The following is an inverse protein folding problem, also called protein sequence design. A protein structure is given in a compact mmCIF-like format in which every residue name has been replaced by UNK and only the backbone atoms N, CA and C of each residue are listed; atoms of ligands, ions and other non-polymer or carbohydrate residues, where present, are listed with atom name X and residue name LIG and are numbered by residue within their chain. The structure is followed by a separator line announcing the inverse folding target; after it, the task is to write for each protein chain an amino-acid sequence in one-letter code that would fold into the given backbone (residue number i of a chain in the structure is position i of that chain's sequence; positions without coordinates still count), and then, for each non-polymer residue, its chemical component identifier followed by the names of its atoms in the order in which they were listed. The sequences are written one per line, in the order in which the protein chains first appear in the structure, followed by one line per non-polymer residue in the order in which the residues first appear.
data_IF_402746118383
#
_entry.id   IF_402746118383
#
_cell.length_a   1.000
_cell.length_b   1.000
_cell.length_c   1.000
_cell.angle_alpha   90.00
_cell.angle_beta   90.00
_cell.angle_gamma   90.00
#
_symmetry.space_group_name_H-M   'P 1'
#
loop_
_entity.id
_entity.type
_entity.pdbx_description
1 polymer ?
#
# COMPACT_ATOMS: atom_id res chain seq x y z
N UNK A 1 -28.11 35.71 61.80
CA UNK A 1 -26.88 36.15 61.21
C UNK A 1 -25.53 35.07 61.30
N UNK A 2 -25.18 34.74 60.18
CA UNK A 2 -24.60 33.48 59.98
C UNK A 2 -24.90 32.84 58.58
N UNK A 3 -23.45 32.58 57.71
CA UNK A 3 -23.57 31.48 56.39
C UNK A 3 -23.12 32.06 55.96
N UNK A 4 -21.97 32.44 55.27
CA UNK A 4 -20.97 31.21 54.85
C UNK A 4 -20.57 31.48 53.04
N UNK A 5 -19.68 32.05 52.68
CA UNK A 5 -19.18 32.41 51.23
C UNK A 5 -18.17 31.16 50.95
N UNK A 6 -18.67 30.67 49.84
CA UNK A 6 -17.66 29.49 49.63
C UNK A 6 -16.80 30.04 48.48
N UNK A 7 -15.56 30.07 49.25
CA UNK A 7 -14.34 30.43 48.34
C UNK A 7 -14.10 28.99 47.24
N UNK A 8 -13.97 29.11 46.02
CA UNK A 8 -13.11 28.49 44.82
C UNK A 8 -11.84 28.10 45.03
N UNK A 9 -11.19 26.61 45.91
CA UNK A 9 -9.74 26.52 45.41
C UNK A 9 -9.51 26.15 44.08
N UNK A 10 -8.46 26.83 43.96
CA UNK A 10 -7.47 26.49 42.68
C UNK A 10 -6.79 25.19 42.85
N UNK A 11 -6.50 24.19 42.10
CA UNK A 11 -5.20 23.11 42.20
C UNK A 11 -4.16 23.82 42.09
N UNK A 12 -3.37 23.50 42.88
CA UNK A 12 -1.72 23.84 43.04
C UNK A 12 -1.36 22.66 41.77
N UNK A 13 -0.72 23.16 40.58
CA UNK A 13 -0.13 21.97 40.03
C UNK A 13 1.31 21.71 40.48
N UNK A 14 1.85 21.23 41.10
CA UNK A 14 3.10 21.26 41.24
C UNK A 14 4.14 20.69 39.73
N UNK A 15 5.24 21.13 40.07
CA UNK A 15 6.45 20.80 38.84
C UNK A 15 6.58 19.09 38.85
N UNK A 16 6.30 19.14 37.33
CA UNK A 16 6.50 17.74 37.11
C UNK A 16 7.91 17.24 36.87
N UNK A 17 8.92 16.26 36.98
CA UNK A 17 9.71 15.90 37.11
C UNK A 17 10.42 16.14 35.33
N UNK A 18 11.16 16.63 35.64
CA UNK A 18 12.33 16.79 33.98
C UNK A 18 13.15 15.35 34.40
N UNK A 19 12.26 15.12 33.11
CA UNK A 19 13.05 13.66 32.55
C UNK A 19 14.26 14.29 32.25
N UNK A 20 15.34 12.82 33.04
CA UNK A 20 16.79 13.62 32.28
C UNK A 20 17.06 12.62 31.28
N UNK A 21 18.11 13.39 30.50
CA UNK A 21 18.39 13.13 29.37
C UNK A 21 18.84 11.94 29.27
N UNK A 22 18.87 10.41 28.84
CA UNK A 22 19.05 9.57 28.74
C UNK A 22 20.50 9.60 28.21
N UNK A 23 21.31 9.30 29.14
CA UNK A 23 22.95 8.93 28.79
C UNK A 23 23.22 7.82 27.98
N UNK A 24 23.97 8.18 26.62
CA UNK A 24 24.37 7.05 25.40
C UNK A 24 25.84 6.26 25.89
N UNK A 25 26.03 6.54 27.11
CA UNK A 25 27.16 5.92 27.79
C UNK A 25 27.18 4.02 28.38
N UNK A 26 26.52 3.78 27.27
CA UNK A 26 25.95 1.74 27.61
C UNK A 26 25.97 1.43 26.13
N UNK A 27 26.13 2.06 25.18
CA UNK A 27 26.39 1.12 23.79
C UNK A 27 27.21 0.42 23.31
N UNK A 28 28.21 0.07 24.65
CA UNK A 28 29.76 -0.68 24.30
C UNK A 28 28.90 -2.04 24.32
N UNK A 29 29.74 -2.91 23.68
CA UNK A 29 29.45 -4.61 23.57
C UNK A 29 28.61 -5.30 23.47
N UNK A 30 27.41 -4.87 22.66
CA UNK A 30 26.38 -6.06 21.96
C UNK A 30 26.29 -5.60 20.68
N UNK A 31 26.85 -4.77 19.86
CA UNK A 31 26.87 -4.65 18.48
C UNK A 31 27.59 -6.44 17.79
N UNK A 32 25.91 -6.97 17.50
CA UNK A 32 26.11 -8.44 16.69
C UNK A 32 26.70 -8.35 15.58
N UNK A 33 27.70 -9.43 15.07
CA UNK A 33 28.78 -9.43 13.98
C UNK A 33 28.09 -9.42 12.52
N UNK A 34 26.70 -8.86 12.42
CA UNK A 34 26.64 -8.11 11.31
C UNK A 34 25.88 -7.25 11.30
N UNK A 35 26.14 -6.16 11.58
CA UNK A 35 25.69 -4.83 12.09
C UNK A 35 26.34 -3.90 11.21
N UNK A 36 26.06 -3.61 10.21
CA UNK A 36 26.71 -2.57 9.24
C UNK A 36 27.40 -0.98 9.21
N UNK A 37 28.54 -1.24 8.70
CA UNK A 37 28.91 0.78 9.30
C UNK A 37 28.19 1.39 8.60
N UNK A 38 27.67 1.36 7.23
CA UNK A 38 26.70 1.98 6.56
C UNK A 38 25.65 2.27 7.41
N UNK A 39 24.83 1.22 7.98
CA UNK A 39 23.97 1.36 9.13
C UNK A 39 23.88 2.21 10.54
N UNK A 40 25.20 2.41 10.89
CA UNK A 40 25.58 2.54 12.14
C UNK A 40 25.96 4.08 12.03
N UNK A 41 26.88 4.54 10.74
CA UNK A 41 26.77 6.12 10.18
C UNK A 41 25.36 6.93 10.00
N UNK A 42 24.33 5.95 9.13
CA UNK A 42 23.11 6.39 8.85
C UNK A 42 22.27 7.04 10.53
N UNK A 43 22.45 6.06 11.17
CA UNK A 43 21.91 6.33 12.74
C UNK A 43 22.78 7.68 13.31
N UNK A 44 23.95 7.76 13.17
CA UNK A 44 24.80 8.71 14.22
C UNK A 44 24.36 9.89 13.49
N UNK A 45 24.13 9.88 12.23
CA UNK A 45 23.36 11.31 11.69
C UNK A 45 22.25 11.61 12.26
N UNK A 46 21.68 10.80 13.33
CA UNK A 46 20.77 11.39 14.37
C UNK A 46 20.90 12.27 15.11
N UNK A 47 22.28 12.36 15.64
CA UNK A 47 22.53 12.68 17.12
C UNK A 47 23.44 14.39 16.49
N UNK A 48 23.86 14.61 15.22
CA UNK A 48 24.77 15.77 14.76
C UNK A 48 24.10 16.22 13.99
N UNK A 49 22.56 16.33 13.84
CA UNK A 49 21.89 17.32 12.91
C UNK A 49 22.76 17.82 11.56
N UNK A 50 23.46 16.43 10.78
CA UNK A 50 24.19 17.06 9.91
C UNK A 50 23.27 16.65 8.69
N UNK A 51 23.51 17.43 7.30
CA UNK A 51 23.18 17.17 6.33
C UNK A 51 23.21 16.25 5.61
N UNK A 52 23.24 15.29 6.14
CA UNK A 52 23.44 13.42 5.56
C UNK A 52 22.03 12.70 5.04
N UNK A 53 22.31 12.96 3.81
CA UNK A 53 20.99 11.98 3.16
C UNK A 53 21.21 10.77 3.06
N UNK A 54 20.49 9.97 3.46
CA UNK A 54 20.48 8.30 3.62
C UNK A 54 19.67 7.86 2.55
N UNK A 55 20.65 7.69 1.27
CA UNK A 55 19.64 7.25 -0.10
C UNK A 55 19.42 6.03 -0.12
N UNK A 56 20.10 4.91 0.68
CA UNK A 56 19.28 3.58 0.85
C UNK A 56 17.88 3.85 1.27
N UNK A 57 17.82 4.40 2.37
CA UNK A 57 16.39 4.84 2.63
C UNK A 57 15.79 5.61 1.62
N UNK A 58 16.08 6.85 0.99
CA UNK A 58 15.28 7.42 -0.41
C UNK A 58 14.76 6.48 -1.05
N UNK A 59 16.23 5.91 -1.55
CA UNK A 59 15.69 4.31 -2.46
C UNK A 59 14.30 3.44 -2.19
N UNK A 60 14.40 3.38 -0.72
CA UNK A 60 13.10 2.76 -0.50
C UNK A 60 11.79 2.96 -0.30
N UNK A 61 12.03 4.53 -0.12
CA UNK A 61 10.38 5.30 0.28
C UNK A 61 10.53 5.49 -1.49
N UNK A 62 11.46 5.53 -2.37
CA UNK A 62 10.47 5.44 -4.12
C UNK A 62 9.98 4.43 -4.38
N UNK A 63 10.53 3.06 -3.89
CA UNK A 63 9.82 2.25 -4.45
C UNK A 63 8.51 1.95 -3.84
N UNK A 64 8.32 2.09 -2.48
CA UNK A 64 7.07 2.49 -2.16
C UNK A 64 6.06 3.27 -2.57
N UNK A 65 6.77 4.63 -2.77
CA UNK A 65 5.98 5.52 -3.63
C UNK A 65 5.13 4.93 -4.40
N UNK A 66 6.24 4.27 -5.47
CA UNK A 66 5.86 4.06 -7.22
C UNK A 66 4.96 2.74 -7.43
N UNK A 67 4.79 2.10 -6.02
CA UNK A 67 3.96 0.80 -6.18
C UNK A 67 2.61 1.19 -5.25
N UNK A 68 2.25 2.53 -5.05
CA UNK A 68 1.60 2.77 -4.00
C UNK A 68 1.31 4.54 -4.17
N UNK A 69 1.22 4.67 -5.31
CA UNK A 69 1.25 6.10 -5.51
C UNK A 69 -0.50 7.13 -5.21
N UNK A 70 -1.35 6.01 -5.02
CA UNK A 70 -2.72 6.31 -5.08
C UNK A 70 -3.10 6.44 -3.79
N UNK A 71 -2.13 5.64 -2.60
CA UNK A 71 -2.27 5.46 -1.55
C UNK A 71 -1.55 7.11 -0.43
N UNK A 72 -2.34 7.23 0.58
CA UNK A 72 -2.25 8.55 1.69
C UNK A 72 -0.76 8.22 2.36
N UNK A 73 0.00 9.24 2.20
CA UNK A 73 1.08 9.19 2.69
C UNK A 73 1.90 8.80 4.25
N UNK A 74 0.47 8.75 5.10
CA UNK A 74 0.82 7.78 6.18
C UNK A 74 1.11 6.50 5.77
N UNK A 75 0.28 5.61 5.02
CA UNK A 75 0.15 4.54 4.94
C UNK A 75 1.43 4.04 4.36
N UNK A 76 1.92 4.65 3.02
CA UNK A 76 3.32 4.71 2.15
C UNK A 76 4.82 4.66 3.60
N UNK A 77 4.27 5.55 4.23
CA UNK A 77 5.32 5.64 5.32
C UNK A 77 5.16 4.45 6.39
N UNK A 78 4.59 4.09 6.77
CA UNK A 78 4.52 2.81 7.76
C UNK A 78 4.74 2.10 6.44
N UNK A 79 4.25 1.94 5.65
CA UNK A 79 4.95 0.20 5.11
C UNK A 79 6.62 0.35 4.60
N UNK A 80 6.83 2.02 4.80
CA UNK A 80 8.51 2.30 4.52
C UNK A 80 9.13 2.03 5.74
N UNK A 81 8.83 2.25 6.68
CA UNK A 81 9.29 2.19 8.13
C UNK A 81 9.24 0.92 8.43
N UNK A 82 7.97 -0.13 8.45
CA UNK A 82 7.76 -1.39 8.71
C UNK A 82 9.18 -2.61 7.57
N UNK A 83 9.39 -2.39 6.23
CA UNK A 83 10.43 -2.64 5.98
C UNK A 83 11.76 -2.19 5.95
N UNK A 84 12.02 -0.84 6.80
CA UNK A 84 13.28 -0.49 7.19
C UNK A 84 13.41 -1.61 8.66
N UNK A 85 13.00 -1.13 9.52
CA UNK A 85 12.73 -2.06 11.02
C UNK A 85 12.95 -3.71 10.61
N UNK A 86 11.77 -4.11 9.83
CA UNK A 86 12.43 -5.33 9.76
C UNK A 86 10.93 -6.28 10.50
N UNK A 87 10.43 -7.02 9.05
CA UNK A 87 9.06 -8.18 10.29
C UNK A 87 9.77 -9.55 10.26
N UNK A 88 9.03 -10.55 10.18
CA UNK A 88 9.37 -11.85 10.70
C UNK A 88 9.32 -12.84 9.21
N UNK A 89 8.69 -12.52 8.29
CA UNK A 89 8.49 -12.97 6.98
C UNK A 89 9.35 -12.80 6.10
N UNK A 90 9.23 -11.60 5.53
CA UNK A 90 10.03 -11.08 4.24
C UNK A 90 11.37 -9.63 4.87
N UNK A 91 12.78 -10.39 5.05
CA UNK A 91 13.29 -9.38 5.33
C UNK A 91 14.16 -8.55 3.94
N UNK A 92 13.49 -7.55 3.60
CA UNK A 92 14.37 -6.94 2.19
C UNK A 92 15.30 -5.56 2.62
N UNK A 93 16.39 -6.19 4.06
CA UNK A 93 16.86 -5.06 4.32
C UNK A 93 18.04 -6.03 3.69
N UNK A 94 19.00 -6.15 2.48
CA UNK A 94 20.20 -6.84 2.04
C UNK A 94 20.95 -5.94 1.72
N UNK A 95 21.30 -5.03 2.20
CA UNK A 95 22.58 -4.19 1.73
C UNK A 95 23.64 -4.35 2.47
N UNK A 96 24.71 -3.80 2.17
CA UNK A 96 26.36 -4.03 2.56
C UNK A 96 26.59 -3.16 2.47
N UNK A 97 27.82 -3.04 3.38
CA UNK A 97 29.06 -2.03 3.25
C UNK A 97 29.21 -1.35 2.17
N UNK A 98 28.86 0.35 2.27
CA UNK A 98 29.51 0.72 0.75
C UNK A 98 28.17 1.18 -0.54
N UNK A 99 27.55 0.48 -0.02
CA UNK A 99 25.70 0.54 -0.93
C UNK A 99 25.55 1.95 -0.86
N UNK A 100 25.68 2.47 0.47
CA UNK A 100 25.09 3.72 1.02
C UNK A 100 26.41 5.08 0.05
N UNK A 101 27.51 5.15 -0.01
CA UNK A 101 28.31 5.63 -0.89
C UNK A 101 28.47 5.54 -2.24
N UNK A 102 27.77 4.12 -2.75
CA UNK A 102 27.82 3.99 -4.21
C UNK A 102 26.24 4.67 -4.59
N UNK A 103 25.26 4.57 -3.31
CA UNK A 103 23.96 5.35 -4.06
C UNK A 103 24.27 6.46 -4.05
N UNK A 104 24.92 7.69 -3.32
CA UNK A 104 25.21 8.72 -3.48
C UNK A 104 26.00 9.64 -4.78
N UNK A 105 26.50 8.36 -5.32
CA UNK A 105 27.08 8.46 -6.72
C UNK A 105 26.34 8.41 -7.86
N UNK A 106 26.00 6.79 -8.02
CA UNK A 106 24.96 6.27 -8.83
C UNK A 106 23.25 6.55 -9.07
N UNK A 107 22.69 6.89 -7.71
CA UNK A 107 21.44 6.90 -7.77
C UNK A 107 21.03 8.28 -7.46
N UNK A 108 20.21 8.84 -8.22
CA UNK A 108 19.64 10.20 -8.35
C UNK A 108 18.30 9.73 -7.81
N UNK A 109 17.56 9.97 -6.63
CA UNK A 109 16.37 10.05 -6.46
C UNK A 109 15.41 11.61 -7.55
N UNK A 110 13.82 10.81 -7.62
CA UNK A 110 13.49 11.46 -8.54
C UNK A 110 12.56 12.63 -7.75
N UNK A 111 12.49 13.99 -7.94
CA UNK A 111 12.32 15.27 -7.10
C UNK A 111 10.66 14.87 -6.97
N UNK A 112 9.90 14.23 -7.95
CA UNK A 112 8.72 14.18 -7.71
C UNK A 112 8.34 12.63 -6.63
N UNK A 113 9.15 11.70 -6.61
CA UNK A 113 8.74 10.56 -5.57
C UNK A 113 9.34 11.08 -3.96
N UNK A 114 10.08 12.23 -4.09
CA UNK A 114 10.54 12.23 -2.45
C UNK A 114 9.56 13.26 -2.04
N UNK A 115 8.10 13.25 -2.76
CA UNK A 115 7.01 14.52 -2.18
C UNK A 115 6.96 13.83 -0.94
N UNK A 116 6.32 14.58 -0.13
CA UNK A 116 5.93 14.58 1.46
C UNK A 116 7.02 13.93 2.04
N UNK A 117 8.20 13.24 1.83
CA UNK A 117 9.05 12.75 2.16
C UNK A 117 10.00 13.93 3.71
N UNK A 118 9.15 14.45 4.77
CA UNK A 118 9.33 15.32 5.41
C UNK A 118 11.06 15.19 6.57
N UNK A 119 11.83 15.81 7.04
CA UNK A 119 12.65 15.85 7.49
C UNK A 119 12.28 14.68 9.17
N UNK A 120 10.98 15.09 9.60
CA UNK A 120 10.37 13.96 10.76
C UNK A 120 10.25 12.45 9.88
N UNK A 121 9.93 12.26 8.48
CA UNK A 121 9.76 10.75 8.30
C UNK A 121 11.33 10.48 8.20
N UNK A 122 11.79 11.32 7.81
CA UNK A 122 13.77 10.66 7.61
C UNK A 122 13.86 10.45 9.26
N UNK A 123 13.33 11.18 10.16
CA UNK A 123 13.85 10.71 11.49
C UNK A 123 13.43 9.76 12.05
N UNK A 124 12.41 9.49 12.10
CA UNK A 124 11.00 7.82 11.48
C UNK A 124 12.11 7.14 11.75
N UNK A 125 12.57 7.22 9.91
CA UNK A 125 12.88 6.02 9.48
C UNK A 125 14.26 5.52 10.01
N UNK A 126 14.90 6.47 10.81
CA UNK A 126 16.32 6.54 10.73
C UNK A 126 16.12 5.51 12.50
N UNK A 127 15.20 5.91 12.86
CA UNK A 127 14.24 5.54 14.29
C UNK A 127 14.35 4.41 14.33
N UNK A 128 13.78 3.76 12.74
CA UNK A 128 13.29 2.66 12.77
C UNK A 128 14.12 1.73 12.62
N UNK A 129 15.17 1.99 11.86
CA UNK A 129 16.78 1.58 11.75
C UNK A 129 17.47 1.15 12.61
N UNK A 130 17.38 2.00 13.95
CA UNK A 130 18.19 2.17 15.13
C UNK A 130 17.16 1.13 15.97
N UNK A 131 15.77 0.56 15.92
CA UNK A 131 15.15 -0.40 16.43
C UNK A 131 15.56 -1.72 15.74
N UNK A 132 15.89 -1.66 14.62
CA UNK A 132 16.13 -2.70 14.07
C UNK A 132 17.94 -3.49 14.40
N UNK A 133 18.37 -2.13 14.51
CA UNK A 133 19.74 -2.37 15.02
C UNK A 133 19.90 -2.99 16.58
N UNK A 134 18.92 -2.50 17.71
CA UNK A 134 18.87 -2.81 18.81
C UNK A 134 18.28 -4.35 18.71
N UNK A 135 17.17 -4.54 17.84
CA UNK A 135 16.76 -6.22 18.15
C UNK A 135 17.65 -6.99 17.51
N UNK A 136 18.93 -6.72 17.01
CA UNK A 136 19.71 -7.84 16.42
C UNK A 136 19.11 -8.20 14.67
N UNK A 137 19.96 -10.00 14.69
CA UNK A 137 19.47 -10.34 13.46
C UNK A 137 18.17 -9.98 13.44
N UNK A 138 17.22 -10.64 12.70
CA UNK A 138 15.97 -10.79 12.80
C UNK A 138 15.58 -12.01 13.20
N UNK A 139 13.88 -12.05 14.03
CA UNK A 139 13.81 -13.31 14.60
C UNK A 139 12.80 -13.77 13.41
N UNK A 140 13.73 -14.90 12.64
CA UNK A 140 12.73 -15.32 11.72
C UNK A 140 13.56 -16.64 11.01
N UNK A 141 14.45 -17.31 11.71
CA UNK A 141 15.24 -17.91 11.15
C UNK A 141 14.67 -20.08 10.68
N UNK A 142 13.22 -19.48 10.67
CA UNK A 142 12.60 -20.26 10.35
C UNK A 142 12.01 -20.00 8.46
N UNK A 143 13.39 -19.43 7.59
CA UNK A 143 13.34 -19.19 6.44
C UNK A 143 13.84 -20.42 5.49
N UNK A 144 13.18 -20.54 4.80
CA UNK A 144 13.09 -21.64 3.84
C UNK A 144 13.84 -21.97 3.30
N UNK A 145 14.86 -23.27 2.91
CA UNK A 145 15.84 -22.99 2.19
C UNK A 145 16.50 -22.42 1.11
N UNK A 146 14.99 -21.65 0.29
CA UNK A 146 14.99 -20.96 -1.05
C UNK A 146 15.32 -19.48 -0.92
N UNK A 147 14.74 -19.42 0.79
CA UNK A 147 14.85 -17.68 1.07
C UNK A 147 16.40 -17.46 1.64
N UNK A 148 16.85 -18.12 2.27
CA UNK A 148 18.47 -18.30 2.28
C UNK A 148 19.27 -18.42 0.93
N UNK A 149 18.87 -18.90 0.10
CA UNK A 149 19.86 -19.16 -1.02
C UNK A 149 19.71 -17.88 -1.93
N UNK A 150 19.09 -17.11 -2.08
CA UNK A 150 18.73 -15.62 -2.86
C UNK A 150 19.22 -14.18 -1.72
N UNK A 151 18.95 -14.62 -0.35
CA UNK A 151 19.56 -13.55 0.67
C UNK A 151 21.13 -13.74 0.64
N UNK A 152 21.97 -14.95 0.33
CA UNK A 152 23.18 -15.30 0.56
C UNK A 152 23.76 -14.85 -1.16
N UNK A 153 22.98 -15.23 -2.10
CA UNK A 153 23.20 -14.69 -3.62
C UNK A 153 23.28 -12.63 -3.47
N UNK A 154 22.30 -12.20 -3.34
CA UNK A 154 22.04 -11.08 -3.02
C UNK A 154 23.14 -10.02 -2.15
N UNK A 155 23.35 -10.65 -1.12
CA UNK A 155 25.02 -9.87 -0.31
C UNK A 155 26.08 -10.41 -0.91
N UNK A 156 26.25 -11.10 -1.54
CA UNK A 156 27.82 -11.80 -2.40
C UNK A 156 28.23 -10.93 -3.27
N UNK A 157 26.80 -10.67 -3.95
CA UNK A 157 27.06 -10.01 -5.70
C UNK A 157 28.22 -8.47 -5.44
N UNK A 158 29.03 -8.72 -6.13
CA UNK A 158 30.17 -7.61 -5.78
C UNK A 158 29.43 -6.02 -6.54
N UNK A 159 28.30 -6.62 -7.15
CA UNK A 159 27.74 -4.79 -8.07
C UNK A 159 26.78 -4.79 -6.89
N UNK A 160 26.96 -3.53 -6.08
CA UNK A 160 25.37 -2.79 -5.72
C UNK A 160 24.53 -2.42 -6.40
N UNK A 161 24.84 -2.55 -8.05
CA UNK A 161 23.34 -1.93 -8.78
C UNK A 161 22.11 -3.46 -8.80
N UNK A 162 23.12 -4.32 -8.83
CA UNK A 162 22.13 -5.91 -8.83
C UNK A 162 21.41 -5.99 -7.23
N UNK A 163 22.11 -5.69 -5.78
CA UNK A 163 21.74 -5.19 -4.41
C UNK A 163 20.23 -4.67 -4.71
N UNK A 164 20.54 -3.47 -5.26
CA UNK A 164 19.48 -2.41 -5.53
C UNK A 164 18.01 -2.86 -6.30
N UNK A 165 18.45 -3.48 -7.66
CA UNK A 165 17.71 -4.34 -8.47
C UNK A 165 16.76 -5.40 -7.58
N UNK A 166 17.05 -6.19 -6.80
CA UNK A 166 16.95 -7.07 -5.73
C UNK A 166 16.27 -6.53 -4.65
N UNK A 167 16.52 -5.51 -3.89
CA UNK A 167 15.57 -4.83 -2.98
C UNK A 167 14.26 -4.79 -3.35
N UNK A 168 14.77 -3.64 -4.82
CA UNK A 168 13.37 -3.33 -5.44
C UNK A 168 12.20 -4.33 -5.60
N UNK A 169 12.97 -5.29 -5.94
CA UNK A 169 11.69 -6.77 -6.42
C UNK A 169 11.20 -7.19 -5.04
N UNK A 170 11.83 -7.29 -3.97
CA UNK A 170 11.66 -7.60 -2.61
C UNK A 170 10.64 -7.28 -1.97
N UNK A 171 10.81 -5.72 -2.35
CA UNK A 171 10.09 -4.79 -1.94
C UNK A 171 8.47 -5.25 -2.70
N UNK A 172 8.62 -5.11 -3.77
CA UNK A 172 7.31 -5.13 -4.44
C UNK A 172 6.62 -6.43 -4.31
N UNK A 173 7.14 -7.31 -4.13
CA UNK A 173 6.91 -8.56 -3.83
C UNK A 173 6.67 -9.11 -2.52
N UNK A 174 6.94 -8.10 -1.63
CA UNK A 174 6.51 -8.62 -0.30
C UNK A 174 5.20 -8.62 0.25
N UNK A 175 5.33 -9.81 1.41
CA UNK A 175 3.46 -10.07 2.12
C UNK A 175 3.39 -8.36 2.51
N UNK A 176 4.19 -7.57 3.47
CA UNK A 176 3.96 -5.96 4.02
C UNK A 176 3.13 -5.50 2.92
N UNK A 177 3.93 -5.07 1.63
CA UNK A 177 3.09 -4.75 -0.09
C UNK A 177 1.79 -5.23 -0.09
N UNK A 178 1.62 -6.63 -0.42
CA UNK A 178 0.45 -7.24 -0.51
C UNK A 178 -0.86 -7.23 0.29
N UNK A 179 -0.50 -7.10 2.15
CA UNK A 179 -1.43 -6.75 2.91
C UNK A 179 -1.62 -5.65 3.44
N UNK A 180 -1.12 -4.48 2.57
CA UNK A 180 -1.33 -3.48 2.32
C UNK A 180 -2.66 -3.43 0.94
N UNK A 181 -2.21 -3.63 0.31
CA UNK A 181 -3.07 -3.85 -1.18
C UNK A 181 -4.05 -4.94 -0.74
N UNK A 182 -4.16 -6.00 -0.16
CA UNK A 182 -5.71 -6.47 0.61
C UNK A 182 -6.18 -5.86 1.16
N UNK A 183 -5.88 -4.82 2.17
CA UNK A 183 -6.26 -3.46 3.41
C UNK A 183 -7.18 -2.44 2.47
N UNK A 184 -6.83 -2.37 1.26
CA UNK A 184 -7.31 -1.11 -0.13
C UNK A 184 -8.80 -2.20 -0.93
N UNK A 185 -8.57 -3.58 -0.35
CA UNK A 185 -9.65 -4.55 -1.31
C UNK A 185 -9.20 -4.69 -3.08
N UNK A 186 -7.78 -4.72 -3.12
CA UNK A 186 -6.83 -5.37 -4.10
C UNK A 186 -6.38 -6.62 -3.65
N UNK A 187 -6.67 -7.68 -4.67
CA UNK A 187 -5.79 -8.43 -4.83
C UNK A 187 -4.39 -8.51 -4.77
N UNK A 188 -3.46 -9.36 -3.81
CA UNK A 188 -1.64 -8.92 -4.40
C UNK A 188 -1.37 -8.63 -5.68
N UNK A 189 -0.62 -7.81 -6.15
CA UNK A 189 -0.14 -7.74 -7.50
C UNK A 189 0.77 -8.59 -8.10
N UNK A 190 1.65 -8.77 -7.04
CA UNK A 190 2.64 -10.17 -7.45
C UNK A 190 1.77 -11.58 -8.08
N UNK A 191 0.42 -11.55 -7.47
CA UNK A 191 -0.32 -12.28 -7.96
C UNK A 191 -1.12 -12.25 -9.41
N UNK A 192 -1.52 -10.89 -9.09
CA UNK A 192 -3.18 -10.81 -9.85
C UNK A 192 -2.48 -10.12 -11.11
N UNK A 193 -1.32 -8.74 -10.96
CA UNK A 193 -1.10 -7.68 -11.76
C UNK A 193 0.33 -7.81 -11.84
N UNK A 194 0.99 -8.88 -12.35
CA UNK A 194 2.22 -8.77 -12.39
C UNK A 194 2.90 -7.37 -13.56
N UNK A 195 2.10 -7.09 -14.70
CA UNK A 195 2.27 -6.36 -15.26
C UNK A 195 2.61 -4.91 -15.02
N UNK A 196 2.18 -4.88 -13.91
CA UNK A 196 1.69 -3.38 -12.83
C UNK A 196 3.41 -3.60 -12.02
N UNK A 197 3.90 -4.23 -11.40
CA UNK A 197 4.81 -4.57 -10.93
C UNK A 197 5.80 -4.44 -11.36
N UNK A 198 6.29 -4.75 -12.60
CA UNK A 198 7.50 -4.98 -13.57
C UNK A 198 7.76 -3.74 -13.93
N UNK A 199 6.53 -3.07 -14.19
CA UNK A 199 6.32 -1.49 -14.80
C UNK A 199 7.22 -0.27 -13.75
N UNK A 200 6.28 -1.09 -13.06
CA UNK A 200 7.01 -0.16 -11.36
C UNK A 200 8.47 -0.49 -11.02
N UNK A 201 9.19 -1.61 -11.38
CA UNK A 201 9.89 -2.16 -11.05
C UNK A 201 11.22 -1.54 -12.16
N UNK A 202 10.94 -1.62 -13.00
CA UNK A 202 11.53 -0.84 -14.27
C UNK A 202 11.85 0.46 -14.42
N UNK A 203 10.67 1.23 -13.85
CA UNK A 203 10.67 2.85 -13.81
C UNK A 203 11.37 3.03 -12.95
N UNK A 204 11.57 2.35 -11.22
CA UNK A 204 12.65 3.29 -10.20
C UNK A 204 13.96 2.57 -10.25
N UNK A 205 14.28 1.16 -11.10
CA UNK A 205 15.45 0.95 -11.63
C UNK A 205 15.86 1.63 -12.52
N UNK A 206 15.58 1.94 -13.40
CA UNK A 206 15.46 2.96 -14.66
C UNK A 206 17.09 4.06 -14.36
N UNK A 207 18.01 4.06 -15.10
CA UNK A 207 18.92 4.63 -14.38
C UNK A 207 20.02 4.03 -13.65
N UNK A 208 19.93 3.10 -12.80
CA UNK A 208 21.04 2.29 -12.49
C UNK A 208 21.83 1.65 -13.32
N UNK A 209 23.16 1.66 -13.20
CA UNK A 209 24.37 0.73 -14.22
C UNK A 209 24.17 -0.69 -14.38
N UNK A 210 24.06 -1.02 -15.48
CA UNK A 210 23.65 -2.96 -15.52
C UNK A 210 24.75 -3.32 -14.74
N UNK A 211 24.79 -4.24 -13.61
CA UNK A 211 25.30 -4.91 -12.98
C UNK A 211 24.89 -6.39 -13.60
N UNK A 212 24.01 -6.76 -14.16
CA UNK A 212 24.09 -8.05 -14.25
C UNK A 212 24.90 -9.03 -15.52
N UNK A 213 24.98 -9.92 -14.45
CA UNK A 213 25.46 -11.10 -15.85
C UNK A 213 24.89 -11.18 -17.49
N UNK A 214 25.36 -10.93 -18.53
CA UNK A 214 25.17 -11.30 -20.00
C UNK A 214 24.28 -12.14 -19.90
N UNK A 215 22.94 -12.05 -20.02
CA UNK A 215 22.58 -13.55 -20.77
C UNK A 215 22.22 -13.63 -22.18
N UNK A 216 22.15 -15.13 -22.84
CA UNK A 216 22.11 -15.32 -24.49
C UNK A 216 21.26 -14.87 -25.01
N UNK A 217 21.00 -13.93 -25.71
CA UNK A 217 19.72 -13.33 -26.63
C UNK A 217 18.87 -14.65 -26.79
N UNK A 218 19.54 -15.98 -26.87
CA UNK A 218 18.83 -17.35 -26.75
C UNK A 218 17.51 -17.77 -25.84
N UNK A 219 17.64 -16.91 -24.11
CA UNK A 219 16.91 -17.13 -23.36
C UNK A 219 15.89 -16.17 -23.79
N UNK A 220 15.70 -14.99 -24.36
CA UNK A 220 14.59 -14.15 -24.36
C UNK A 220 13.85 -14.79 -25.27
N UNK A 221 14.48 -14.79 -26.34
CA UNK A 221 13.37 -15.29 -27.54
C UNK A 221 12.70 -16.71 -27.45
N UNK A 222 13.54 -17.65 -26.46
CA UNK A 222 13.11 -19.07 -26.09
C UNK A 222 11.83 -18.49 -25.25
N UNK A 223 11.88 -17.60 -24.28
CA UNK A 223 10.94 -16.99 -23.06
C UNK A 223 9.54 -16.54 -23.95
N UNK A 224 9.87 -15.08 -25.48
CA UNK A 224 8.63 -14.77 -26.00
C UNK A 224 7.97 -15.62 -26.68
N UNK A 225 8.83 -16.89 -27.40
CA UNK A 225 8.05 -17.89 -27.60
C UNK A 225 7.20 -18.48 -27.20
N UNK A 226 7.53 -19.31 -26.16
CA UNK A 226 6.82 -20.03 -25.45
C UNK A 226 5.69 -19.37 -24.54
N UNK A 227 5.63 -18.09 -24.28
CA UNK A 227 4.69 -17.46 -23.79
C UNK A 227 3.57 -17.11 -24.91
N UNK A 228 4.14 -16.81 -26.20
CA UNK A 228 3.12 -16.32 -27.13
C UNK A 228 2.42 -17.84 -27.79
N UNK A 229 3.35 -19.05 -27.79
CA UNK A 229 2.29 -20.70 -28.23
C UNK A 229 1.68 -20.75 -27.12
N UNK A 230 1.81 -20.39 -25.74
CA UNK A 230 0.59 -20.70 -24.91
C UNK A 230 0.02 -19.85 -24.75
N UNK A 231 -0.60 -18.91 -25.59
CA UNK A 231 -1.71 -17.94 -25.66
C UNK A 231 -1.96 -17.04 -24.72
N UNK A 232 -1.20 -16.52 -24.30
CA UNK A 232 -0.90 -15.05 -23.28
C UNK A 232 -1.35 -13.91 -23.88
N UNK A 233 -1.93 -13.44 -24.29
CA UNK A 233 -2.30 -12.48 -24.63
C UNK A 233 -2.08 -10.93 -23.61
N UNK A 234 -1.57 -11.35 -22.45
CA UNK A 234 -1.66 -10.40 -21.73
C UNK A 234 -0.22 -10.12 -21.11
N UNK A 235 0.95 -10.89 -22.19
CA UNK A 235 2.16 -10.67 -22.80
C UNK A 235 2.50 -9.28 -23.53
N UNK A 236 1.75 -9.46 -24.87
CA UNK A 236 1.47 -7.88 -25.43
C UNK A 236 1.08 -7.17 -24.54
N UNK A 237 0.21 -7.02 -23.47
CA UNK A 237 0.16 -5.56 -22.81
C UNK A 237 0.92 -5.49 -21.91
N UNK A 238 2.24 -6.55 -21.43
CA UNK A 238 3.39 -6.51 -20.67
C UNK A 238 4.28 -5.37 -21.51
N UNK A 239 4.54 -6.03 -23.50
CA UNK A 239 5.03 -5.15 -24.34
C UNK A 239 4.81 -4.03 -23.99
N UNK A 240 3.34 -3.12 -23.84
CA UNK A 240 2.90 -1.94 -24.36
C UNK A 240 3.51 -0.91 -23.45
N UNK A 241 3.53 -2.04 -21.93
CA UNK A 241 3.81 -0.77 -20.94
C UNK A 241 5.66 -1.03 -20.52
N UNK A 242 6.18 -1.73 -21.22
CA UNK A 242 7.59 -2.02 -20.49
C UNK A 242 8.05 -2.32 -21.96
N UNK A 243 9.68 -1.89 -22.53
CA UNK A 243 10.41 -1.55 -23.75
C UNK A 243 10.79 -2.64 -23.45
N UNK A 244 10.80 -3.42 -24.80
CA UNK A 244 11.83 -5.23 -25.01
C UNK A 244 12.96 -5.29 -24.31
N UNK A 245 13.58 -3.97 -24.28
CA UNK A 245 14.92 -4.08 -23.00
C UNK A 245 14.80 -4.20 -21.77
N UNK A 246 13.96 -3.28 -21.54
CA UNK A 246 13.63 -3.57 -19.83
C UNK A 246 12.84 -5.16 -19.45
N UNK A 247 12.42 -5.63 -20.50
CA UNK A 247 11.98 -7.03 -20.51
C UNK A 247 12.80 -7.99 -20.38
N UNK A 248 13.83 -7.49 -21.07
CA UNK A 248 14.73 -8.39 -21.20
C UNK A 248 15.65 -8.24 -19.80
N UNK A 249 15.82 -7.31 -19.37
CA UNK A 249 16.77 -6.85 -18.00
C UNK A 249 16.14 -7.58 -16.60
N UNK A 250 14.25 -7.54 -16.67
CA UNK A 250 13.71 -7.93 -15.81
C UNK A 250 14.22 -9.68 -15.95
N UNK A 251 13.78 -9.97 -17.21
CA UNK A 251 13.45 -11.54 -17.47
C UNK A 251 15.55 -11.91 -16.43
N UNK A 252 16.68 -11.52 -17.37
CA UNK A 252 17.86 -11.83 -16.72
C UNK A 252 17.98 -11.52 -15.27
N UNK A 253 17.44 -10.64 -14.91
CA UNK A 253 17.18 -10.15 -13.29
C UNK A 253 16.75 -11.18 -12.10
N UNK A 254 16.01 -12.03 -12.80
CA UNK A 254 14.80 -13.10 -12.38
C UNK A 254 15.48 -14.50 -12.50
N UNK A 255 16.29 -14.18 -13.28
CA UNK A 255 16.48 -16.09 -13.34
C UNK A 255 18.04 -16.12 -12.40
N UNK A 256 18.59 -14.59 -12.46
CA UNK A 256 19.73 -14.50 -11.70
C UNK A 256 19.45 -14.53 -10.07
N UNK A 257 18.21 -14.30 -9.67
CA UNK A 257 18.04 -13.55 -8.80
C UNK A 257 17.44 -15.10 -7.82
N UNK A 258 16.47 -16.11 -8.53
CA UNK A 258 16.00 -17.29 -7.93
C UNK A 258 16.81 -18.70 -8.67
N UNK A 259 17.75 -18.58 -9.34
CA UNK A 259 18.98 -19.30 -9.83
C UNK A 259 18.22 -20.08 -10.98
N UNK A 260 17.40 -19.88 -11.61
CA UNK A 260 16.91 -20.67 -12.75
C UNK A 260 17.30 -20.22 -14.41
N UNK A 261 17.61 -21.42 -14.84
CA UNK A 261 18.11 -21.17 -16.53
C UNK A 261 17.10 -21.17 -17.18
N UNK A 262 15.76 -20.94 -16.66
CA UNK A 262 14.57 -20.69 -17.31
C UNK A 262 13.33 -20.19 -16.52
N UNK A 263 12.42 -19.17 -17.32
CA UNK A 263 11.15 -18.36 -16.49
C UNK A 263 10.08 -19.48 -16.70
N UNK A 264 9.63 -20.32 -18.15
CA UNK A 264 8.69 -21.08 -17.85
C UNK A 264 7.74 -20.16 -18.16
N UNK A 265 6.37 -20.37 -18.34
CA UNK A 265 5.02 -20.13 -18.10
C UNK A 265 4.48 -18.91 -17.43
N UNK A 266 4.44 -17.84 -17.64
CA UNK A 266 3.73 -16.91 -16.90
C UNK A 266 2.56 -15.68 -17.38
N UNK A 267 1.76 -15.63 -16.54
CA UNK A 267 0.83 -15.03 -16.68
C UNK A 267 0.85 -13.56 -15.76
N UNK A 268 0.91 -12.50 -16.84
CA UNK A 268 1.05 -11.20 -16.26
C UNK A 268 0.27 -10.22 -15.66
N UNK A 269 -1.04 -10.90 -16.49
CA UNK A 269 -2.39 -10.34 -15.83
C UNK A 269 -3.44 -11.18 -15.55
N UNK A 270 -3.63 -11.50 -14.47
CA UNK A 270 -4.00 -12.83 -14.15
C UNK A 270 -5.55 -12.65 -13.74
N UNK A 271 -6.21 -11.43 -14.17
CA UNK A 271 -7.15 -10.90 -13.96
C UNK A 271 -8.35 -10.61 -15.16
N UNK A 272 -7.51 -10.61 -16.21
CA UNK A 272 -8.27 -10.30 -17.76
C UNK A 272 -7.42 -11.45 -18.67
N UNK A 273 -6.64 -12.41 -18.45
CA UNK A 273 -5.99 -12.92 -19.29
C UNK A 273 -6.73 -14.55 -19.11
N UNK A 274 -7.19 -15.09 -20.65
CA UNK A 274 -8.13 -16.01 -20.88
C UNK A 274 -7.07 -17.26 -20.61
N UNK A 275 -5.37 -17.24 -21.13
CA UNK A 275 -4.86 -18.39 -20.25
C UNK A 275 -4.45 -18.22 -19.01
N UNK A 276 -5.30 -17.42 -18.39
CA UNK A 276 -4.70 -17.83 -16.44
C UNK A 276 -4.68 -18.85 -16.08
N UNK A 277 -5.61 -20.21 -16.43
CA UNK A 277 -5.95 -21.56 -16.07
C UNK A 277 -4.26 -22.67 -16.44
N UNK A 278 -3.53 -21.94 -17.03
CA UNK A 278 -2.39 -22.75 -17.45
C UNK A 278 -1.56 -22.60 -15.91
N UNK A 279 -1.12 -23.93 -16.07
CA UNK A 279 0.15 -24.00 -14.86
C UNK A 279 1.36 -22.71 -14.95
N UNK A 280 1.28 -21.78 -13.95
CA UNK A 280 2.17 -21.13 -14.02
C UNK A 280 3.66 -21.89 -13.40
N UNK A 281 4.97 -21.05 -13.95
CA UNK A 281 6.11 -21.52 -13.24
C UNK A 281 5.74 -21.43 -11.57
N UNK A 282 6.22 -22.67 -10.37
CA UNK A 282 5.83 -22.70 -9.57
C UNK A 282 6.73 -21.45 -8.50
N UNK A 283 7.96 -21.24 -8.75
CA UNK A 283 8.49 -20.67 -7.96
C UNK A 283 8.24 -19.04 -7.90
N UNK A 284 7.52 -18.78 -8.71
CA UNK A 284 6.56 -17.33 -8.66
C UNK A 284 5.06 -17.42 -8.45
N UNK A 285 5.07 -18.55 -8.00
CA UNK A 285 3.46 -18.86 -7.64
C UNK A 285 3.48 -18.92 -6.21
N UNK A 286 2.06 -17.87 -5.97
CA UNK A 286 2.17 -17.49 -4.65
C UNK A 286 0.81 -18.02 -4.10
N UNK A 287 0.67 -19.25 -3.43
CA UNK A 287 -0.67 -20.00 -3.53
C UNK A 287 -1.62 -18.87 -2.47
N UNK A 288 -0.79 -18.75 -1.47
CA UNK A 288 -1.62 -18.11 -0.54
C UNK A 288 -2.52 -16.85 -0.70
N UNK A 289 -2.33 -15.98 -1.83
CA UNK A 289 -2.59 -14.91 -2.58
C UNK A 289 -3.91 -15.43 -3.45
N UNK A 290 -4.37 -16.86 -3.55
CA UNK A 290 -5.40 -17.34 -4.11
C UNK A 290 -6.35 -17.72 -2.65
N UNK A 291 -5.56 -18.22 -1.98
CA UNK A 291 -6.48 -18.80 -0.74
C UNK A 291 -7.46 -17.64 0.35
N UNK A 292 -6.55 -16.23 0.44
CA UNK A 292 -7.39 -15.18 0.60
C UNK A 292 -8.13 -14.47 -0.08
N UNK A 293 -8.55 -14.90 -1.01
CA UNK A 293 -9.95 -14.93 -1.64
C UNK A 293 -10.88 -15.01 -0.42
N UNK A 294 -12.07 -14.29 -0.65
CA UNK A 294 -13.34 -13.85 0.53
C UNK A 294 -13.91 -15.39 0.59
N UNK A 295 -13.69 -16.28 2.00
CA UNK A 295 -15.24 -17.17 2.32
C UNK A 295 -16.40 -16.51 1.57
N UNK A 296 -16.93 -17.32 0.47
CA UNK A 296 -18.53 -17.24 -0.16
C UNK A 296 -19.14 -16.88 1.00
N UNK A 297 -19.66 -15.71 0.64
CA UNK A 297 -20.94 -14.90 1.84
C UNK A 297 -22.06 -15.74 2.49
N UNK A 298 -21.27 -16.36 3.37
CA UNK A 298 -22.39 -17.40 4.58
C UNK A 298 -23.56 -15.77 5.09
N UNK A 299 -24.76 -16.41 4.62
CA UNK A 299 -26.12 -15.70 4.90
C UNK A 299 -26.18 -15.43 6.20
N UNK A 300 -25.16 -14.63 7.41
CA UNK A 300 -26.22 -14.31 8.09
C UNK A 300 -25.39 -12.76 8.83
N UNK A 301 -25.97 -11.78 8.78
CA UNK A 301 -26.32 -10.32 9.88
C UNK A 301 -25.54 -9.88 9.26
N UNK A 302 -24.47 -8.98 8.81
CA UNK A 302 -23.66 -7.49 8.96
C UNK A 302 -23.29 -6.79 10.22
N UNK A 303 -22.66 -6.12 10.24
CA UNK A 303 -21.18 -5.36 9.42
C UNK A 303 -19.73 -5.91 10.40
N UNK A 304 -18.61 -5.51 10.29
CA UNK A 304 -17.91 -5.01 10.81
C UNK A 304 -16.13 -5.52 11.39
N UNK A 305 -15.31 -4.76 11.70
CA UNK A 305 -13.89 -4.66 10.96
C UNK A 305 -12.39 -4.88 12.28
N UNK A 306 -11.88 -4.49 11.68
CA UNK A 306 -10.07 -4.90 12.26
C UNK A 306 -9.77 -6.18 12.86
N UNK A 307 -10.52 -6.59 11.90
CA UNK A 307 -9.97 -8.15 11.47
C UNK A 307 -11.24 -9.10 11.62
N UNK A 308 -12.19 -9.16 10.73
CA UNK A 308 -13.68 -9.90 10.35
C UNK A 308 -14.79 -8.69 9.66
N UNK A 309 -14.35 -7.94 8.78
CA UNK A 309 -15.52 -7.05 8.37
C UNK A 309 -16.41 -7.75 7.27
N UNK A 310 -17.60 -7.74 7.54
CA UNK A 310 -18.34 -7.13 5.97
C UNK A 310 -18.77 -5.57 5.88
N UNK A 311 -18.53 -4.94 5.08
CA UNK A 311 -18.57 -3.71 4.86
C UNK A 311 -20.09 -3.04 4.24
N UNK A 312 -20.52 -2.37 3.68
CA UNK A 312 -21.61 -2.28 3.34
C UNK A 312 -21.65 -0.82 2.21
N UNK A 313 -22.51 -1.02 1.11
CA UNK A 313 -22.19 -0.17 -0.32
C UNK A 313 -22.76 0.95 -0.04
N UNK A 314 -23.48 1.60 0.78
CA UNK A 314 -23.76 2.92 0.89
C UNK A 314 -22.92 3.58 1.69
N UNK A 315 -22.15 3.37 2.67
CA UNK A 315 -20.72 4.20 3.21
C UNK A 315 -20.30 4.62 2.41
N UNK A 316 -19.90 3.82 1.76
CA UNK A 316 -18.69 3.64 0.87
C UNK A 316 -18.28 4.93 -0.14
N UNK A 317 -19.65 4.40 -1.13
CA UNK A 317 -20.34 5.04 -2.17
C UNK A 317 -20.64 6.85 -1.32
N UNK A 318 -20.85 6.99 -0.29
CA UNK A 318 -21.35 8.34 0.26
C UNK A 318 -20.46 9.12 0.71
N UNK A 319 -19.05 8.84 1.28
CA UNK A 319 -17.62 9.24 1.62
C UNK A 319 -17.28 9.61 -0.07
N UNK A 320 -17.16 8.44 -0.58
CA UNK A 320 -16.64 8.63 -2.03
C UNK A 320 -17.04 9.78 -2.97
N UNK A 321 -18.16 9.79 -3.12
CA UNK A 321 -19.07 10.55 -3.99
C UNK A 321 -18.93 12.49 -3.18
N UNK A 322 -18.67 12.29 -2.12
CA UNK A 322 -18.05 13.34 -1.50
C UNK A 322 -17.06 14.11 -1.30
N UNK A 323 -15.99 13.04 -0.98
CA UNK A 323 -14.38 13.41 -1.46
C UNK A 323 -14.54 13.95 -2.87
N UNK A 324 -15.07 13.36 -3.75
CA UNK A 324 -14.68 13.66 -5.48
C UNK A 324 -15.50 14.87 -5.69
N UNK A 325 -16.45 14.56 -5.67
CA UNK A 325 -17.42 16.19 -5.89
C UNK A 325 -16.63 17.66 -5.33
N UNK A 326 -15.91 17.15 -4.37
CA UNK A 326 -15.89 18.69 -3.39
C UNK A 326 -13.81 18.74 -2.91
N UNK A 327 -13.15 18.04 -3.22
CA UNK A 327 -11.92 17.80 -3.19
C UNK A 327 -11.20 17.16 -1.67
N UNK A 328 -10.45 16.54 -1.37
CA UNK A 328 -10.11 15.78 -0.10
C UNK A 328 -9.99 17.17 1.06
N UNK A 329 -9.63 18.49 0.19
CA UNK A 329 -10.08 19.53 0.81
C UNK A 329 -11.15 19.89 1.83
N UNK A 330 -12.30 19.52 1.00
CA UNK A 330 -13.36 19.77 1.61
C UNK A 330 -13.83 18.75 2.64
N UNK A 331 -13.90 17.59 2.71
CA UNK A 331 -13.85 16.77 3.75
C UNK A 331 -12.90 17.05 4.92
N UNK A 332 -13.35 18.90 5.77
CA UNK A 332 -12.73 19.07 6.77
C UNK A 332 -13.21 17.92 7.79
N UNK A 333 -12.28 18.09 9.30
CA UNK A 333 -12.86 16.78 10.05
C UNK A 333 -14.54 16.61 10.75
N UNK A 334 -14.90 18.28 10.69
CA UNK A 334 -15.86 18.76 10.76
C UNK A 334 -17.27 18.10 10.01
N UNK A 335 -16.48 18.20 8.54
CA UNK A 335 -17.86 17.83 7.31
C UNK A 335 -17.79 15.83 7.30
N UNK A 336 -16.89 15.36 7.78
CA UNK A 336 -16.78 14.23 8.03
C UNK A 336 -17.89 13.98 8.91
N UNK A 337 -17.30 14.75 10.60
CA UNK A 337 -17.99 14.71 11.79
C UNK A 337 -19.77 14.78 11.08
N UNK A 338 -20.45 15.81 10.38
CA UNK A 338 -21.18 16.12 10.27
C UNK A 338 -22.00 15.00 9.28
N UNK A 339 -21.05 14.51 8.24
CA UNK A 339 -21.86 13.13 7.69
C UNK A 339 -21.98 11.83 8.43
N UNK A 340 -21.32 11.47 9.42
CA UNK A 340 -21.10 10.51 10.20
C UNK A 340 -22.17 11.09 11.43
N UNK A 341 -22.06 11.74 12.00
CA UNK A 341 -23.23 12.07 12.93
C UNK A 341 -24.70 12.24 12.01
N UNK A 342 -25.14 12.30 11.12
CA UNK A 342 -26.04 12.12 10.21
C UNK A 342 -26.31 10.48 9.87
N UNK A 343 -25.20 9.54 9.68
CA UNK A 343 -25.32 8.69 9.10
C UNK A 343 -25.60 7.47 10.76
N UNK A 344 -25.02 7.97 11.33
CA UNK A 344 -25.50 7.41 13.09
C UNK A 344 -26.94 7.61 13.18
N UNK A 345 -27.83 8.63 13.02
CA UNK A 345 -29.24 8.90 12.86
C UNK A 345 -30.34 7.91 12.26
N UNK A 346 -29.57 7.08 10.82
CA UNK A 346 -30.19 6.12 10.49
C UNK A 346 -30.66 4.74 11.20
N UNK A 347 -31.88 4.64 11.31
CA UNK A 347 -32.11 3.60 11.75
C UNK A 347 -31.84 2.52 11.10
N UNK A 348 -31.54 1.23 11.50
CA UNK A 348 -31.13 -0.09 11.36
C UNK A 348 -32.17 -0.13 9.29
N UNK A 349 -33.40 0.19 10.01
CA UNK A 349 -34.13 -0.30 8.74
C UNK A 349 -34.24 0.64 7.99
N UNK A 350 -33.55 2.11 8.02
CA UNK A 350 -33.65 3.05 6.80
C UNK A 350 -32.21 2.62 6.38
N UNK A 351 -31.18 2.40 6.87
CA UNK A 351 -30.23 1.95 6.40
C UNK A 351 -30.23 0.62 5.36
N UNK A 352 -30.90 -0.48 5.98
CA UNK A 352 -31.21 -1.31 5.29
C UNK A 352 -31.81 -0.92 3.92
N UNK A 353 -32.92 -0.31 4.00
CA UNK A 353 -33.74 -0.14 2.56
C UNK A 353 -32.75 0.77 1.72
N UNK A 354 -31.84 2.02 2.33
CA UNK A 354 -31.34 2.44 1.57
C UNK A 354 -29.95 1.76 0.66
N UNK A 355 -29.59 0.64 1.32
CA UNK A 355 -28.70 0.07 0.52
C UNK A 355 -29.20 -1.23 0.07
N UNK A 356 -30.19 -1.82 -0.10
CA UNK A 356 -31.30 -2.31 -1.10
C UNK A 356 -31.79 -1.58 -1.94
N UNK A 357 -32.12 0.07 -1.70
CA UNK A 357 -32.32 0.58 -3.28
C UNK A 357 -30.61 1.24 -4.20
N UNK A 358 -30.11 1.60 -3.19
CA UNK A 358 -28.85 1.23 -3.96
C UNK A 358 -28.24 0.47 -4.47
N UNK A 359 -28.92 -0.91 -4.20
CA UNK A 359 -27.97 -2.15 -4.59
C UNK A 359 -28.35 -2.47 -5.50
N UNK A 360 -29.95 -2.27 -5.72
CA UNK A 360 -31.07 -2.57 -7.31
C UNK A 360 -30.74 -1.27 -8.29
N UNK A 361 -29.55 0.10 -8.13
CA UNK A 361 -29.64 0.86 -9.23
C UNK A 361 -28.23 0.89 -9.16
N UNK A 362 -26.92 -0.05 -8.42
CA UNK A 362 -26.19 0.27 -9.01
C UNK A 362 -25.56 -1.50 -9.62
N UNK A 363 -26.13 -1.29 -10.73
CA UNK A 363 -25.46 -2.48 -11.70
C UNK A 363 -23.92 -3.04 -11.20
N UNK A 364 -23.67 -4.03 -10.73
CA UNK A 364 -21.98 -4.29 -10.23
C UNK A 364 -22.27 -4.90 -11.60
N UNK A 365 -20.51 -4.16 -11.98
CA UNK A 365 -19.78 -4.68 -13.23
C UNK A 365 -19.37 -6.07 -13.64
N UNK A 366 -19.33 -6.27 -14.69
CA UNK A 366 -18.12 -8.23 -14.58
C UNK A 366 -17.18 -7.79 -13.57
N UNK A 367 -16.85 -9.00 -12.50
CA UNK A 367 -16.61 -9.00 -11.33
C UNK A 367 -15.08 -9.31 -12.30
N UNK A 368 -13.53 -8.80 -11.43
CA UNK A 368 -12.57 -8.29 -11.66
C UNK A 368 -11.62 -8.89 -10.63
N UNK A 369 -10.38 -9.87 -10.97
CA UNK A 369 -9.88 -10.73 -10.03
C UNK A 369 -8.93 -9.97 -9.36
N UNK A 370 -8.44 -8.53 -9.77
CA UNK A 370 -7.64 -7.52 -9.11
C UNK A 370 -8.44 -6.86 -7.39
N UNK A 371 -9.27 -7.10 -7.30
CA UNK A 371 -10.27 -6.65 -6.62
C UNK A 371 -10.98 -7.84 -5.74
N UNK A 372 -10.91 -7.42 -4.61
CA UNK A 372 -11.77 -8.90 -3.13
C UNK A 372 -13.25 -8.43 -3.57
N UNK A 373 -13.81 -9.65 -3.28
CA UNK A 373 -14.80 -9.83 -3.73
C UNK A 373 -15.93 -8.73 -3.48
N UNK A 374 -15.69 -8.05 -2.00
CA UNK A 374 -16.75 -7.18 -1.61
C UNK A 374 -16.34 -6.11 -3.01
N UNK A 375 -15.31 -5.97 -3.23
CA UNK A 375 -14.83 -4.44 -4.46
C UNK A 375 -15.94 -4.75 -5.68
N UNK A 376 -16.10 -6.03 -5.94
CA UNK A 376 -17.01 -6.33 -7.27
C UNK A 376 -17.82 -6.14 -7.38
N UNK A 377 -18.77 -5.96 -5.98
CA UNK A 377 -20.27 -5.57 -5.60
C UNK A 377 -20.16 -3.81 -6.70
N UNK A 378 -19.88 -3.17 -6.75
CA UNK A 378 -20.02 -1.91 -7.38
C UNK A 378 -19.30 -2.23 -9.02
N UNK A 379 -19.83 -0.93 -9.18
CA UNK A 379 -19.12 -0.73 -10.92
C UNK A 379 -17.93 -0.64 -11.25
N UNK A 380 -17.49 -0.93 -12.55
CA UNK A 380 -15.87 -1.21 -12.39
C UNK A 380 -15.06 0.12 -12.37
N UNK A 381 -15.55 1.38 -12.71
CA UNK A 381 -15.55 2.57 -12.67
C UNK A 381 -15.27 3.36 -11.13
N UNK A 382 -15.95 3.22 -10.88
CA UNK A 382 -15.64 2.93 -8.70
C UNK A 382 -14.73 2.35 -8.16
N UNK A 383 -14.90 0.76 -8.09
CA UNK A 383 -13.51 0.00 -8.45
C UNK A 383 -12.15 0.41 -7.80
N UNK A 384 -11.52 1.01 -9.29
CA UNK A 384 -10.70 1.90 -9.33
C UNK A 384 -10.58 3.18 -8.35
N UNK A 385 -11.40 3.99 -8.04
CA UNK A 385 -11.48 4.99 -7.62
C UNK A 385 -11.93 4.48 -5.59
N UNK A 386 -12.36 3.75 -5.46
CA UNK A 386 -12.91 2.94 -4.27
C UNK A 386 -10.96 2.46 -3.39
N UNK A 387 -10.74 1.52 -4.50
CA UNK A 387 -9.27 1.32 -4.11
C UNK A 387 -7.91 2.20 -3.57
N UNK A 388 -8.00 3.63 -4.23
CA UNK A 388 -7.07 4.38 -4.34
C UNK A 388 -7.69 5.35 -3.06
N UNK A 389 -8.99 6.15 -3.10
CA UNK A 389 -9.42 7.20 -2.19
C UNK A 389 -9.78 6.56 -0.97
N UNK A 390 -10.00 5.54 -0.41
CA UNK A 390 -10.11 5.13 0.71
C UNK A 390 -9.00 4.55 1.28
N UNK A 391 -8.46 5.57 1.47
CA UNK A 391 -6.92 5.54 2.62
C UNK A 391 -8.12 4.73 3.78
N UNK A 392 -7.22 3.84 4.61
CA UNK A 392 -7.18 3.54 5.84
C UNK A 392 -7.98 4.83 7.22
N UNK A 393 -7.33 6.49 6.67
CA UNK A 393 -7.33 7.36 7.26
C UNK A 393 -8.99 7.56 7.31
N UNK A 394 -9.46 7.97 6.25
CA UNK A 394 -10.58 8.02 5.83
C UNK A 394 -11.70 6.74 6.95
N UNK A 395 -10.84 5.49 6.78
CA UNK A 395 -11.38 4.34 7.27
C UNK A 395 -11.47 4.44 8.76
N UNK A 396 -9.83 4.88 9.29
CA UNK A 396 -10.06 4.61 11.09
C UNK A 396 -10.38 6.07 11.57
N UNK A 397 -11.15 7.32 10.79
CA UNK A 397 -11.36 8.72 11.56
C UNK A 397 -12.83 8.13 10.99
N UNK A 398 -13.16 7.41 10.15
CA UNK A 398 -14.92 6.73 10.18
C UNK A 398 -15.14 6.29 11.09
N UNK A 399 -14.11 4.96 11.69
CA UNK A 399 -14.43 4.36 13.05
C UNK A 399 -14.39 4.47 13.98
N UNK A 400 -13.03 5.54 14.08
CA UNK A 400 -13.01 6.62 16.00
C UNK A 400 -14.65 7.66 15.35
N UNK A 401 -14.99 8.08 14.71
CA UNK A 401 -16.30 8.89 14.23
C UNK A 401 -17.56 8.48 14.83
N UNK A 402 -17.55 7.43 14.22
CA UNK A 402 -18.57 6.09 14.37
C UNK A 402 -18.68 5.16 16.15
N UNK A 403 -17.55 5.23 16.63
CA UNK A 403 -17.39 4.89 18.13
C UNK A 403 -17.59 5.70 18.94
N UNK A 404 -17.18 7.18 18.68
CA UNK A 404 -17.46 8.04 19.40
C UNK A 404 -18.76 8.61 18.93
N UNK A 405 -19.41 8.84 18.61
CA UNK A 405 -20.88 9.04 18.39
C UNK A 405 -21.62 7.76 18.86
N UNK A 406 -21.83 6.71 18.63
CA UNK A 406 -21.96 5.63 19.32
C UNK A 406 -22.14 5.78 20.94
N UNK A 407 -21.37 6.27 21.77
CA UNK A 407 -20.76 5.99 22.93
C UNK A 407 -21.41 7.36 23.66
N UNK A 408 -21.30 8.85 22.71
CA UNK A 408 -22.14 9.92 22.98
C UNK A 408 -22.92 10.33 22.01
N UNK A 409 -24.15 9.74 22.40
CA UNK A 409 -24.98 10.34 21.05
C UNK A 409 -25.79 11.68 21.35
N UNK A 410 -25.22 12.28 20.01
CA UNK A 410 -25.60 14.35 20.62
C UNK A 410 -26.64 14.36 20.88
N UNK A 411 -27.13 15.33 22.11
CA UNK A 411 -28.21 15.76 22.05
C UNK A 411 -28.33 16.98 20.97
N UNK A 412 -28.82 16.80 20.10
CA UNK A 412 -29.54 17.52 19.15
C UNK A 412 -31.29 17.46 18.59
N UNK A 413 -31.83 18.40 18.77
CA UNK A 413 -32.80 18.37 18.37
C UNK A 413 -33.91 17.73 17.69
N UNK A 414 -34.48 16.49 17.34
CA UNK A 414 -34.90 15.50 16.21
C UNK A 414 -35.68 16.53 15.14
N UNK A 415 -34.66 17.61 14.39
CA UNK A 415 -35.04 18.41 12.94
C UNK A 415 -34.05 17.62 11.93
N UNK A 416 -34.70 17.12 10.97
CA UNK A 416 -33.92 17.41 9.49
C UNK A 416 -33.12 15.72 9.48
N UNK A 417 -33.08 14.54 9.88
CA UNK A 417 -32.98 13.89 9.24
C UNK A 417 -33.43 13.33 7.80
N UNK A 418 -34.44 14.16 7.90
CA UNK A 418 -35.33 13.77 6.28
C UNK A 418 -34.24 14.47 5.48
N UNK A 419 -33.27 15.96 5.68
CA UNK A 419 -32.17 16.94 4.37
C UNK A 419 -31.58 16.33 4.57
N UNK A 420 -30.79 15.19 5.29
CA UNK A 420 -29.73 14.82 5.43
C UNK A 420 -29.93 13.57 4.33
N UNK A 421 -30.79 12.90 4.39
CA UNK A 421 -31.14 11.85 3.69
C UNK A 421 -31.22 12.38 2.07
N UNK A 422 -32.32 13.79 1.95
CA UNK A 422 -32.59 14.53 0.71
C UNK A 422 -31.46 14.40 0.27
N UNK A 423 -30.71 15.22 1.05
CA UNK A 423 -29.21 15.40 0.22
C UNK A 423 -27.98 14.47 0.22
N UNK A 424 -28.73 12.79 0.76
CA UNK A 424 -27.38 11.81 0.00
C UNK A 424 -28.31 11.15 -0.94
N UNK A 425 -29.60 11.29 -0.98
CA UNK A 425 -30.61 11.02 -2.13
C UNK A 425 -30.00 11.91 -3.21
N UNK A 426 -30.47 12.94 -3.33
CA UNK A 426 -29.81 14.00 -4.16
C UNK A 426 -28.84 14.02 -4.81
N UNK A 427 -27.91 13.89 -4.03
CA UNK A 427 -26.46 13.64 -4.25
C UNK A 427 -26.01 12.35 -5.14
N UNK A 428 -26.73 11.14 -4.72
CA UNK A 428 -27.01 9.91 -5.46
C UNK A 428 -27.53 10.10 -6.69
N UNK A 429 -28.58 10.71 -6.69
CA UNK A 429 -29.02 11.04 -8.00
C UNK A 429 -28.71 12.09 -8.75
N UNK A 430 -28.11 12.71 -8.38
CA UNK A 430 -27.54 13.91 -9.33
C UNK A 430 -26.44 13.10 -9.65
N UNK A 431 -25.30 11.96 -8.88
CA UNK A 431 -24.48 11.56 -9.59
C UNK A 431 -24.95 10.41 -10.55
N UNK A 432 -25.70 9.87 -10.28
CA UNK A 432 -26.57 8.46 -11.33
C UNK A 432 -27.05 9.32 -12.79
N UNK A 433 -27.27 10.86 -12.17
CA UNK A 433 -27.94 11.01 -13.70
C UNK A 433 -26.75 11.96 -14.47
N UNK A 434 -25.74 12.35 -13.69
CA UNK A 434 -24.37 12.74 -14.26
C UNK A 434 -23.43 11.91 -15.20
N UNK A 435 -23.75 10.18 -14.37
CA UNK A 435 -23.10 9.58 -15.52
C UNK A 435 -24.06 9.30 -16.61
N UNK A 436 -25.17 9.05 -15.98
CA UNK A 436 -26.04 9.34 -16.91
C UNK A 436 -25.69 9.98 -18.32
N UNK A 437 -25.69 10.93 -18.05
CA UNK A 437 -25.31 12.62 -18.99
C UNK A 437 -23.69 12.46 -19.79
N UNK A 438 -23.02 11.44 -19.31
CA UNK A 438 -21.65 10.81 -19.42
C UNK A 438 -21.80 10.22 -20.26
N UNK A 439 -22.81 9.49 -20.74
CA UNK A 439 -23.16 8.66 -22.13
C UNK A 439 -23.50 9.82 -23.38
N UNK A 440 -24.03 10.75 -23.68
CA UNK A 440 -24.27 12.15 -24.60
C UNK A 440 -22.76 12.79 -24.77
N UNK A 441 -22.38 12.47 -23.71
CA UNK A 441 -20.72 12.98 -23.61
C UNK A 441 -19.89 12.17 -24.42
N UNK A 442 -19.54 10.95 -24.25
CA UNK A 442 -18.92 9.83 -24.91
C UNK A 442 -19.64 9.38 -26.35
N UNK A 443 -20.90 9.39 -26.38
CA UNK A 443 -21.54 9.69 -27.95
C UNK A 443 -20.69 10.78 -29.09
N UNK A 444 -20.73 12.13 -28.49
CA UNK A 444 -19.92 13.04 -28.82
C UNK A 444 -18.73 13.03 -28.94
N UNK A 445 -17.81 11.98 -28.17
CA UNK A 445 -16.47 11.49 -28.55
C UNK A 445 -16.17 10.85 -29.55
N UNK A 446 -16.92 9.66 -29.57
CA UNK A 446 -17.40 8.93 -30.23
C UNK A 446 -17.32 8.91 -31.56
N UNK A 447 -18.38 10.33 -32.42
CA UNK A 447 -18.71 11.21 -33.36
C UNK A 447 -17.78 11.64 -34.03
N UNK A 448 -16.65 12.12 -33.16
CA UNK A 448 -15.94 13.04 -33.65
C UNK A 448 -14.60 12.00 -33.53
#
# INVERSE_FOLDING_TARGET
MSGSSSQHGTPSIGPYPIAEPVSVSSLDNSVSANTLKDDLECVASLQDYADFIPYRLLFLWEVVEGLHTGLDIRRRTELWLSLIEGGEEDDVWLWVDGDEAWAQQNYQPESSALQGLTPRALQDALTALQRRLTRGSPVGQDTSSEALSYVQRVRSVGNPSSRFLAIAWLVSTSRDSSNLSLSQGYGPARTFNLVFLVTVWVRRTRGLPDGLPSSSHDVYDSFDRTIRDSGHPCYTLMLRNVASEDCRLWLRFLLWLYDKSELGIICFYQAECPARFLPATSWLFYPEDRRQQPLVLIKSQRPKDNLGMEHPKLLHAIVWLTATRHGSVALSDQKLEEIHASIARLSRQMWDKSEAELSERVQAGKPNLIFLAWMNVYPREWRLQLGGGLTSLNWRQFEEVRVAAANNPPHYPPTNSIMALGAILWLTVRAVQNVGNSKSTLKDIQSA
#
